data_IF_360712270326
#
_entry.id   IF_360712270326
#
_cell.length_a   1.000
_cell.length_b   1.000
_cell.length_c   1.000
_cell.angle_alpha   90.00
_cell.angle_beta   90.00
_cell.angle_gamma   90.00
#
_symmetry.space_group_name_H-M   'P 1'
#
loop_
_entity.id
_entity.type
_entity.pdbx_description
1 polymer ?
#
# COMPACT_ATOMS: atom_id res chain seq x y z
N UNK A 1 41.25 47.62 5.54
CA UNK A 1 39.95 46.96 6.05
C UNK A 1 39.02 46.19 5.62
N UNK A 2 39.43 44.42 5.68
CA UNK A 2 38.83 43.63 6.15
C UNK A 2 37.45 43.30 5.39
N UNK A 3 37.14 42.42 4.39
CA UNK A 3 36.07 42.05 4.45
C UNK A 3 35.81 40.89 4.84
N UNK A 4 34.20 40.42 5.93
CA UNK A 4 33.92 39.56 6.27
C UNK A 4 32.59 38.79 5.05
N UNK A 5 33.65 37.41 4.90
CA UNK A 5 32.78 36.44 3.81
C UNK A 5 31.61 35.87 5.24
N UNK A 6 30.44 36.00 4.63
CA UNK A 6 29.35 35.20 5.74
C UNK A 6 29.49 33.85 5.11
N UNK A 7 29.74 32.90 5.69
CA UNK A 7 29.45 31.48 5.53
C UNK A 7 28.16 30.94 5.89
N UNK A 8 27.35 30.53 5.28
CA UNK A 8 26.14 29.99 5.29
C UNK A 8 26.25 28.72 5.32
N UNK A 9 25.99 28.09 6.64
CA UNK A 9 26.27 26.47 7.74
C UNK A 9 24.46 26.53 7.38
N UNK A 10 24.92 25.60 6.30
CA UNK A 10 23.10 24.53 6.30
C UNK A 10 23.07 23.92 7.03
N UNK A 11 22.36 23.73 8.13
CA UNK A 11 21.91 22.47 9.06
C UNK A 11 21.13 21.75 8.29
N UNK A 12 21.61 20.85 7.40
CA UNK A 12 20.95 19.74 7.51
C UNK A 12 19.83 19.31 8.48
N UNK A 13 18.52 19.89 8.87
CA UNK A 13 18.07 18.99 9.93
C UNK A 13 17.33 17.44 9.27
N UNK A 14 18.12 16.80 10.35
CA UNK A 14 17.92 14.99 9.79
C UNK A 14 16.33 15.40 10.76
N UNK A 15 15.25 15.07 9.65
CA UNK A 15 13.62 15.03 9.80
C UNK A 15 14.02 13.37 10.86
N UNK A 16 13.77 13.44 11.89
CA UNK A 16 13.38 11.95 12.51
C UNK A 16 12.18 11.11 11.95
N UNK A 17 12.53 10.34 11.25
CA UNK A 17 10.84 10.28 10.31
C UNK A 17 10.19 8.89 11.61
N UNK A 18 8.95 9.35 11.90
CA UNK A 18 8.02 9.08 12.54
C UNK A 18 7.78 7.31 12.93
N UNK A 19 8.07 6.72 13.87
CA UNK A 19 7.96 5.49 13.89
C UNK A 19 6.49 5.26 13.17
N UNK A 20 6.43 3.66 12.43
CA UNK A 20 5.20 3.34 11.67
C UNK A 20 3.74 3.70 12.02
N UNK A 21 3.40 3.33 13.75
CA UNK A 21 2.63 3.52 14.08
C UNK A 21 2.21 5.31 14.27
N UNK A 22 2.75 6.14 15.05
CA UNK A 22 2.72 7.35 15.04
C UNK A 22 2.37 7.77 13.22
N UNK A 23 3.03 7.75 12.74
CA UNK A 23 3.19 7.94 10.90
C UNK A 23 1.48 7.35 10.24
N UNK A 24 0.90 5.89 10.70
CA UNK A 24 0.04 5.80 10.54
C UNK A 24 -1.23 6.81 11.29
N UNK A 25 -1.06 6.68 12.49
CA UNK A 25 -2.05 7.76 13.58
C UNK A 25 -2.41 9.32 12.58
N UNK A 26 -0.83 9.69 12.73
CA UNK A 26 -1.30 11.14 12.45
C UNK A 26 -2.05 11.21 10.63
N UNK A 27 -1.70 9.87 9.84
CA UNK A 27 -2.11 10.02 8.71
C UNK A 27 -4.14 9.74 8.91
N UNK A 28 -4.18 8.97 9.57
CA UNK A 28 -5.94 9.17 9.83
C UNK A 28 -6.33 10.45 10.31
N UNK A 29 -6.06 11.17 11.41
CA UNK A 29 -6.04 11.74 12.11
C UNK A 29 -6.31 13.13 10.82
N UNK A 30 -5.78 13.17 9.80
CA UNK A 30 -5.09 14.23 9.06
C UNK A 30 -6.17 14.02 7.84
N UNK A 31 -6.68 12.61 7.18
CA UNK A 31 -7.68 12.27 6.75
C UNK A 31 -8.83 12.34 6.97
N UNK A 32 -9.04 12.40 8.61
CA UNK A 32 -10.41 12.67 9.13
C UNK A 32 -10.97 13.96 9.01
N UNK A 33 -9.63 14.86 9.37
CA UNK A 33 -9.81 16.74 9.62
C UNK A 33 -9.73 17.10 8.28
N UNK A 34 -9.33 16.97 7.14
CA UNK A 34 -9.46 16.86 5.72
C UNK A 34 -11.00 16.58 4.87
N UNK A 35 -11.33 15.27 5.55
CA UNK A 35 -12.75 14.80 4.78
C UNK A 35 -13.89 15.92 5.92
N UNK A 36 -13.36 15.74 7.41
CA UNK A 36 -14.59 17.29 8.10
C UNK A 36 -14.76 18.72 6.98
N UNK A 37 -13.39 18.95 7.12
CA UNK A 37 -13.48 20.46 6.44
C UNK A 37 -13.67 20.60 5.03
N UNK A 38 -13.82 19.13 3.68
CA UNK A 38 -14.52 18.99 2.77
C UNK A 38 -15.58 18.86 2.64
N UNK A 39 -16.74 18.32 3.36
CA UNK A 39 -17.84 17.85 3.94
C UNK A 39 -18.48 19.10 3.88
N UNK A 40 -18.04 19.82 4.80
CA UNK A 40 -18.40 21.28 4.98
C UNK A 40 -18.57 22.20 3.74
N UNK A 41 -17.55 21.88 3.10
CA UNK A 41 -17.24 22.84 1.88
C UNK A 41 -18.61 22.24 0.69
N UNK A 42 -19.00 21.14 0.71
CA UNK A 42 -19.86 20.28 -0.29
C UNK A 42 -21.05 20.19 0.27
N UNK A 43 -21.46 20.26 1.48
CA UNK A 43 -22.76 21.40 2.27
C UNK A 43 -23.21 22.66 1.79
N UNK A 44 -22.50 23.62 1.29
CA UNK A 44 -22.98 24.46 0.65
C UNK A 44 -23.01 24.17 -0.61
N UNK A 45 -22.96 22.91 -1.33
CA UNK A 45 -23.19 23.07 -3.07
C UNK A 45 -24.96 22.19 -2.81
N UNK A 46 -25.38 22.21 -4.08
CA UNK A 46 -27.11 21.62 -4.14
C UNK A 46 -26.86 20.45 -5.42
N UNK A 47 -27.65 19.06 -5.05
CA UNK A 47 -28.01 18.48 -5.93
C UNK A 47 -26.78 17.58 -6.21
N UNK A 48 -26.61 16.77 -7.72
CA UNK A 48 -25.33 16.37 -8.01
C UNK A 48 -24.33 16.74 -7.98
N UNK A 49 -24.29 17.31 -8.10
CA UNK A 49 -22.28 18.19 -7.49
C UNK A 49 -21.85 18.08 -6.05
N UNK A 50 -23.15 18.12 -5.12
CA UNK A 50 -22.80 17.94 -3.89
C UNK A 50 -22.37 16.66 -3.32
N UNK A 51 -23.06 15.27 -4.23
CA UNK A 51 -22.94 13.90 -3.89
C UNK A 51 -21.64 13.51 -4.89
N UNK A 52 -21.28 14.28 -5.90
CA UNK A 52 -19.98 14.31 -6.10
C UNK A 52 -18.75 14.99 -5.16
N UNK A 53 -19.23 15.75 -4.87
CA UNK A 53 -18.10 16.60 -3.73
C UNK A 53 -17.94 15.72 -2.83
N UNK A 54 -19.14 15.12 -2.13
CA UNK A 54 -19.03 14.00 -0.97
C UNK A 54 -18.44 12.84 -0.92
N UNK A 55 -18.60 12.59 -2.44
CA UNK A 55 -18.17 11.01 -2.73
C UNK A 55 -16.86 11.15 -3.22
N UNK A 56 -15.87 12.15 -3.51
CA UNK A 56 -14.44 12.49 -3.65
C UNK A 56 -14.09 12.84 -2.62
N UNK A 57 -14.21 13.57 -1.45
CA UNK A 57 -13.67 13.56 -0.26
C UNK A 57 -13.62 12.43 0.33
N UNK A 58 -14.86 11.46 0.18
CA UNK A 58 -14.97 10.11 0.90
C UNK A 58 -13.85 9.44 0.54
N UNK A 59 -13.42 9.40 -1.01
CA UNK A 59 -12.29 8.17 -1.62
C UNK A 59 -11.52 9.09 -1.70
N UNK A 60 -11.05 10.01 -1.24
CA UNK A 60 -9.60 10.65 -0.74
C UNK A 60 -9.01 10.19 1.16
N UNK A 61 -10.78 10.08 1.59
CA UNK A 61 -10.09 9.90 2.79
C UNK A 61 -9.99 8.28 3.33
N UNK A 62 -10.71 7.52 2.21
CA UNK A 62 -10.06 5.66 2.15
C UNK A 62 -8.61 5.55 1.52
N UNK A 63 -8.68 6.26 0.49
CA UNK A 63 -7.34 6.28 0.08
C UNK A 63 -6.20 6.51 1.29
N UNK A 64 -6.11 8.25 1.72
CA UNK A 64 -5.19 7.69 2.66
C UNK A 64 -4.96 6.74 4.03
N UNK A 65 -6.11 6.46 4.12
CA UNK A 65 -6.35 5.66 5.68
C UNK A 65 -6.16 4.55 5.13
N UNK A 66 -6.22 3.72 3.89
CA UNK A 66 -6.01 2.31 3.46
C UNK A 66 -4.63 2.47 2.93
N UNK A 67 -3.92 3.33 2.28
CA UNK A 67 -2.25 3.40 2.18
C UNK A 67 -1.66 3.46 3.45
N UNK A 68 -1.84 4.29 4.10
CA UNK A 68 -1.04 4.43 5.91
C UNK A 68 -1.23 3.14 6.54
N UNK A 69 -2.30 2.58 6.61
CA UNK A 69 -2.70 1.11 7.33
C UNK A 69 -2.79 0.20 6.49
N UNK A 70 -2.15 0.19 4.88
CA UNK A 70 -0.81 -0.66 3.97
C UNK A 70 0.58 -0.70 4.34
N UNK A 71 1.03 0.58 4.68
CA UNK A 71 2.58 0.45 4.78
C UNK A 71 2.43 0.26 6.34
N UNK A 72 1.54 1.00 7.17
CA UNK A 72 1.79 0.43 9.16
C UNK A 72 1.89 -1.32 9.01
N UNK A 73 1.13 -1.94 8.36
CA UNK A 73 0.97 -3.67 8.37
C UNK A 73 2.33 -4.11 7.87
N UNK A 74 2.63 -3.67 6.71
CA UNK A 74 3.46 -3.56 5.84
C UNK A 74 3.72 -5.39 5.28
N UNK A 75 2.21 -6.26 5.01
CA UNK A 75 2.20 -7.22 4.06
C UNK A 75 1.58 -7.11 2.97
N UNK A 76 2.00 -7.95 1.62
CA UNK A 76 0.87 -8.21 1.03
C UNK A 76 -0.46 -8.23 0.87
N UNK A 77 -0.86 -9.00 1.76
CA UNK A 77 -1.98 -8.77 1.94
C UNK A 77 -3.05 -7.42 2.31
N UNK A 78 -2.13 -6.75 3.05
CA UNK A 78 -2.78 -5.72 3.12
C UNK A 78 -2.59 -4.47 2.29
N UNK A 79 -1.40 -4.80 1.62
CA UNK A 79 -1.57 -3.38 0.15
C UNK A 79 -2.42 -4.12 -0.73
N UNK A 80 -3.19 -5.19 -0.94
CA UNK A 80 -3.68 -6.02 -1.94
C UNK A 80 -5.33 -5.82 -1.38
N UNK A 81 -5.21 -5.66 0.24
CA UNK A 81 -6.77 -4.85 0.26
C UNK A 81 -7.22 -3.65 0.45
N UNK A 82 -6.32 -2.86 0.56
CA UNK A 82 -6.07 -1.70 0.05
C UNK A 82 -6.35 -1.64 -1.15
N UNK A 83 -5.94 -1.53 -1.87
CA UNK A 83 -6.02 -1.42 -3.60
C UNK A 83 -7.37 -1.95 -3.55
N UNK A 84 -7.81 -3.16 -3.16
CA UNK A 84 -9.47 -3.04 -3.59
C UNK A 84 -10.82 -1.96 -2.74
N UNK A 85 -10.12 -2.23 -1.58
CA UNK A 85 -11.08 -0.73 -0.96
C UNK A 85 -10.89 0.79 -1.58
N UNK A 86 -10.07 0.80 -2.03
CA UNK A 86 -9.96 2.30 -2.53
C UNK A 86 -10.52 2.28 -4.23
N UNK A 87 -10.19 0.78 -4.62
CA UNK A 87 -11.16 0.88 -6.22
C UNK A 87 -12.61 0.72 -5.75
N UNK A 88 -13.17 0.20 -4.68
CA UNK A 88 -14.94 0.46 -4.32
C UNK A 88 -14.89 2.17 -3.90
N UNK A 89 -13.68 2.68 -3.45
CA UNK A 89 -14.64 3.86 -3.38
C UNK A 89 -14.07 4.70 -4.32
N UNK A 90 -13.49 4.48 -5.14
CA UNK A 90 -13.29 5.09 -6.30
C UNK A 90 -14.74 5.01 -7.22
N UNK A 91 -15.11 3.77 -7.20
CA UNK A 91 -16.42 3.39 -8.35
C UNK A 91 -17.41 3.89 -7.31
N UNK A 92 -17.59 4.00 -6.01
CA UNK A 92 -18.35 5.08 -6.17
C UNK A 92 -18.52 6.48 -5.80
N UNK A 93 -17.55 6.99 -6.16
CA UNK A 93 -17.22 8.60 -6.41
C UNK A 93 -17.86 8.53 -8.27
N UNK A 94 -17.33 7.67 -8.65
CA UNK A 94 -17.45 7.43 -10.36
C UNK A 94 -19.20 7.65 -10.87
N UNK A 95 -19.55 6.34 -9.44
CA UNK A 95 -21.01 6.51 -9.25
C UNK A 95 -21.77 7.22 -9.15
N UNK A 96 -21.58 8.35 -8.40
CA UNK A 96 -22.05 9.55 -8.36
C UNK A 96 -21.66 10.67 -9.01
N UNK A 97 -20.83 11.17 -9.62
CA UNK A 97 -20.57 11.56 -11.16
C UNK A 97 -21.72 11.06 -12.71
N UNK A 98 -21.72 9.78 -12.42
CA UNK A 98 -22.73 9.56 -13.30
C UNK A 98 -24.21 10.44 -12.89
N UNK A 99 -24.24 10.60 -11.94
CA UNK A 99 -25.70 11.08 -11.33
C UNK A 99 -26.28 12.06 -11.79
N UNK A 100 -25.13 13.16 -12.82
CA UNK A 100 -25.53 14.29 -13.68
C UNK A 100 -26.40 13.86 -14.93
N UNK A 101 -26.25 12.54 -15.97
CA UNK A 101 -26.44 12.23 -16.96
C UNK A 101 -27.96 10.88 -16.33
N UNK A 102 -28.77 10.82 -17.83
CA UNK A 102 -29.77 10.35 -17.52
C UNK A 102 -29.85 9.04 -19.06
N UNK A 103 -31.10 8.49 -18.66
CA UNK A 103 -31.20 7.18 -20.03
C UNK A 103 -30.37 6.21 -19.93
N UNK A 104 -29.93 6.39 -21.63
CA UNK A 104 -29.17 5.18 -22.04
C UNK A 104 -27.29 5.75 -21.23
N UNK A 105 -26.97 6.76 -21.45
CA UNK A 105 -25.46 7.75 -20.74
C UNK A 105 -25.83 7.46 -19.30
N UNK A 106 -26.36 7.28 -18.58
CA UNK A 106 -26.39 7.33 -17.02
C UNK A 106 -25.86 5.78 -17.10
N UNK A 107 -26.61 4.45 -18.08
CA UNK A 107 -26.07 3.26 -17.71
C UNK A 107 -24.91 2.50 -18.25
N UNK A 108 -24.75 3.49 -19.18
CA UNK A 108 -23.41 3.66 -19.79
C UNK A 108 -22.34 4.28 -18.74
N UNK A 109 -22.32 5.03 -18.18
CA UNK A 109 -21.49 5.81 -17.58
C UNK A 109 -21.13 4.97 -16.43
N UNK A 110 -22.30 3.84 -15.78
CA UNK A 110 -21.96 3.28 -14.00
C UNK A 110 -21.94 2.15 -14.80
N UNK A 111 -21.63 0.83 -16.16
CA UNK A 111 -21.43 0.26 -16.70
C UNK A 111 -19.78 0.62 -16.89
N UNK A 112 -19.27 1.56 -17.41
CA UNK A 112 -17.79 1.97 -17.64
C UNK A 112 -17.07 2.26 -15.92
N UNK A 113 -17.79 3.00 -15.10
CA UNK A 113 -17.24 2.67 -13.69
C UNK A 113 -17.63 1.40 -13.15
N UNK A 114 -18.04 0.40 -13.31
CA UNK A 114 -18.05 -1.10 -12.78
C UNK A 114 -16.98 -1.29 -13.65
N UNK A 115 -16.90 -1.05 -14.64
CA UNK A 115 -15.78 -1.85 -15.45
C UNK A 115 -14.27 -1.48 -15.05
N UNK A 116 -14.02 -0.28 -14.58
CA UNK A 116 -13.06 0.62 -13.70
C UNK A 116 -12.51 -0.51 -12.44
N UNK A 117 -13.61 -0.38 -11.68
CA UNK A 117 -13.47 -1.20 -10.58
C UNK A 117 -12.86 -2.62 -10.28
N UNK A 118 -13.74 -3.49 -11.66
CA UNK A 118 -13.30 -5.13 -12.05
C UNK A 118 -12.03 -5.40 -12.56
N UNK A 119 -11.79 -3.85 -13.39
CA UNK A 119 -10.53 -3.96 -13.67
C UNK A 119 -9.32 -4.12 -12.43
N UNK A 120 -9.43 -2.77 -12.02
CA UNK A 120 -8.60 -2.15 -10.49
C UNK A 120 -8.26 -3.54 -9.72
N UNK A 121 -9.76 -4.23 -9.20
CA UNK A 121 -9.50 -5.62 -8.01
C UNK A 121 -8.67 -6.33 -9.24
N UNK A 122 -9.04 -6.89 -10.08
CA UNK A 122 -8.57 -8.04 -11.22
C UNK A 122 -6.85 -8.23 -11.16
N UNK A 123 -6.11 -6.64 -11.42
CA UNK A 123 -4.90 -6.64 -11.30
C UNK A 123 -4.36 -6.83 -9.63
N UNK A 124 -5.06 -6.12 -8.94
CA UNK A 124 -4.59 -6.32 -7.48
C UNK A 124 -4.52 -7.42 -7.18
N UNK A 125 -5.27 -8.21 -7.84
CA UNK A 125 -5.63 -10.14 -7.28
C UNK A 125 -4.73 -10.71 -8.13
N UNK A 126 -4.01 -10.26 -9.96
CA UNK A 126 -3.27 -10.64 -10.14
C UNK A 126 -1.60 -10.30 -10.13
N UNK A 127 -1.77 -8.87 -9.25
CA UNK A 127 -0.22 -8.69 -8.63
C UNK A 127 0.35 -9.78 -7.78
N UNK A 128 -0.80 -10.01 -6.84
CA UNK A 128 -0.53 -10.75 -5.37
C UNK A 128 -0.30 -11.89 -5.69
N UNK A 129 -0.93 -12.49 -6.72
CA UNK A 129 -0.99 -14.09 -6.84
C UNK A 129 0.57 -14.31 -8.12
N UNK A 130 1.31 -13.20 -8.44
CA UNK A 130 2.62 -13.41 -9.04
C UNK A 130 3.75 -13.18 -7.77
N UNK A 131 3.43 -11.96 -6.65
CA UNK A 131 4.03 -12.13 -5.61
C UNK A 131 4.45 -13.63 -5.08
N UNK A 132 2.99 -14.17 -4.72
CA UNK A 132 3.06 -15.62 -3.46
C UNK A 132 3.73 -16.57 -4.46
N UNK A 133 3.56 -16.21 -5.97
CA UNK A 133 4.06 -17.48 -6.61
C UNK A 133 5.76 -17.71 -6.63
N UNK A 134 6.32 -16.45 -6.76
CA UNK A 134 7.98 -16.23 -7.03
C UNK A 134 7.98 -16.18 -5.34
N UNK A 135 7.77 -15.71 -4.57
CA UNK A 135 8.35 -15.90 -3.14
C UNK A 135 7.99 -17.27 -2.88
N UNK A 136 6.89 -18.43 -3.16
CA UNK A 136 7.00 -20.12 -3.39
C UNK A 136 7.90 -20.44 -3.63
N UNK A 137 8.50 -20.51 -5.28
CA UNK A 137 9.47 -20.73 -6.20
C UNK A 137 10.78 -20.05 -5.29
N UNK A 138 11.18 -19.38 -4.90
CA UNK A 138 12.58 -18.76 -3.76
C UNK A 138 12.09 -19.90 -3.05
N UNK A 139 11.56 -19.95 -1.91
CA UNK A 139 11.47 -21.09 -0.91
C UNK A 139 11.85 -22.28 -1.36
N UNK A 140 11.13 -22.76 -2.61
CA UNK A 140 11.21 -24.08 -2.85
C UNK A 140 13.00 -24.06 -3.22
N UNK A 141 13.78 -23.45 -4.23
CA UNK A 141 14.92 -23.36 -4.18
C UNK A 141 15.67 -23.70 -3.13
N UNK A 142 15.41 -22.18 -1.84
CA UNK A 142 15.98 -22.45 -1.32
C UNK A 142 16.20 -23.42 0.02
N UNK A 143 14.58 -24.37 0.19
CA UNK A 143 14.69 -25.50 0.38
C UNK A 143 15.67 -26.88 -0.02
N UNK A 144 15.41 -26.80 -1.09
CA UNK A 144 16.29 -27.98 -2.13
C UNK A 144 17.80 -27.75 -2.20
N UNK A 145 18.62 -26.34 -2.35
CA UNK A 145 19.53 -26.29 -1.67
C UNK A 145 19.94 -26.37 -0.51
N UNK A 146 19.49 -26.07 0.78
CA UNK A 146 19.50 -26.31 2.01
C UNK A 146 19.64 -27.61 2.01
N UNK A 147 19.14 -28.48 1.59
CA UNK A 147 19.10 -29.86 1.79
C UNK A 147 20.18 -30.45 0.72
N UNK A 148 20.83 -30.36 -0.07
CA UNK A 148 21.99 -30.45 -0.75
C UNK A 148 23.07 -30.05 0.45
N UNK A 149 23.01 -29.07 0.51
CA UNK A 149 24.11 -28.20 2.00
C UNK A 149 23.90 -29.37 3.22
N UNK A 150 22.94 -29.65 3.83
CA UNK A 150 22.99 -30.68 4.72
C UNK A 150 23.70 -32.38 4.61
N UNK A 151 22.68 -32.51 2.88
CA UNK A 151 23.86 -34.40 2.95
C UNK A 151 25.52 -33.78 2.78
N UNK A 152 26.27 -32.64 2.40
CA UNK A 152 27.33 -32.17 2.19
C UNK A 152 28.06 -32.43 3.65
N UNK A 153 26.98 -31.76 4.82
CA UNK A 153 27.44 -31.42 6.29
C UNK A 153 27.74 -33.51 6.57
N UNK A 154 26.98 -34.34 6.41
CA UNK A 154 26.85 -35.96 6.60
C UNK A 154 28.65 -36.10 6.23
N UNK A 155 29.14 -35.46 5.67
CA UNK A 155 30.69 -35.75 5.51
C UNK A 155 31.26 -35.47 6.70
N UNK A 156 31.22 -34.46 7.74
CA UNK A 156 31.78 -34.36 9.12
C UNK A 156 30.99 -35.29 10.22
N UNK A 157 31.77 -35.20 11.14
CA UNK A 157 31.30 -35.69 12.40
C UNK A 157 31.38 -34.89 13.59
N UNK A 158 30.69 -35.13 14.86
CA UNK A 158 30.73 -34.06 16.07
C UNK A 158 30.41 -32.79 15.63
N UNK A 159 31.30 -31.76 16.48
CA UNK A 159 31.19 -30.46 16.57
C UNK A 159 31.70 -30.03 15.34
N UNK A 160 32.75 -30.56 14.29
CA UNK A 160 32.55 -30.04 12.81
C UNK A 160 31.24 -30.27 12.56
N UNK A 161 30.75 -31.61 12.20
CA UNK A 161 29.10 -31.52 11.66
C UNK A 161 27.89 -30.35 11.97
N UNK A 162 28.11 -30.15 13.80
CA UNK A 162 27.02 -29.09 14.00
C UNK A 162 27.35 -27.47 13.26
N UNK A 163 28.89 -27.43 13.47
CA UNK A 163 29.01 -26.24 12.67
C UNK A 163 28.90 -26.07 11.49
N UNK A 164 28.70 -27.35 10.47
CA UNK A 164 28.43 -27.42 9.25
C UNK A 164 26.66 -27.04 9.10
N UNK A 165 25.87 -27.70 9.86
CA UNK A 165 24.89 -27.58 9.86
C UNK A 165 24.16 -25.68 10.17
N UNK A 166 25.06 -25.80 10.85
CA UNK A 166 24.34 -24.64 12.01
C UNK A 166 25.16 -23.25 10.65
N UNK A 167 25.87 -23.23 9.95
CA UNK A 167 26.44 -22.32 8.73
C UNK A 167 25.23 -22.35 7.73
N UNK A 168 25.15 -23.62 7.19
CA UNK A 168 24.16 -24.34 6.64
C UNK A 168 22.81 -23.15 6.31
N UNK A 169 22.09 -23.58 7.87
CA UNK A 169 20.76 -22.70 8.46
C UNK A 169 21.10 -21.16 7.92
N UNK A 170 21.83 -20.63 8.27
CA UNK A 170 22.58 -19.21 8.30
C UNK A 170 22.63 -18.64 6.93
N UNK A 171 23.42 -19.38 6.30
CA UNK A 171 23.03 -19.10 4.59
C UNK A 171 22.30 -19.19 3.68
N UNK A 172 21.25 -20.49 4.18
CA UNK A 172 19.68 -20.27 3.32
C UNK A 172 18.35 -19.82 3.65
N UNK A 173 18.65 -19.24 5.19
CA UNK A 173 17.83 -18.50 5.86
C UNK A 173 16.55 -19.35 6.50
N UNK A 174 17.31 -20.83 6.98
CA UNK A 174 16.28 -22.02 7.76
C UNK A 174 16.46 -22.34 9.13
#
# INVERSE_FOLDING_TARGET
MIGAALLWSTHGRAQTVPDAKTAYNTARDTAATNYKAARARCELVTGNPRDVCLAEAKAERVRVEEEAGAAYKNTLKAYTQARMRIADANYDRDKARCGAVTGNDRDVCIKQAKATLIAAQADATADRKMIEARSNAREDKLTAEYRVALEKCDAFAGAAKDQCVDAAKTAYGK
#
